data_IF_937798165431
#
_entry.id   IF_937798165431
#
_cell.length_a   1.000
_cell.length_b   1.000
_cell.length_c   1.000
_cell.angle_alpha   90.00
_cell.angle_beta   90.00
_cell.angle_gamma   90.00
#
_symmetry.space_group_name_H-M   'P 1'
#
loop_
_entity.id
_entity.type
_entity.pdbx_description
1 polymer ?
#
# COMPACT_ATOMS: atom_id res chain seq x y z
N UNK A 1 -2.50 10.00 34.67
CA UNK A 1 -2.21 9.61 33.17
C UNK A 1 -2.82 8.71 32.82
N UNK A 2 -3.99 8.02 32.27
CA UNK A 2 -5.01 7.09 32.15
C UNK A 2 -3.80 6.30 30.85
N UNK A 3 -3.60 4.69 31.26
CA UNK A 3 -2.95 4.19 30.96
C UNK A 3 -3.34 3.56 29.21
N UNK A 4 -3.02 3.75 27.63
CA UNK A 4 -2.88 3.35 27.04
C UNK A 4 -2.81 2.18 26.55
N UNK A 5 -4.11 0.66 26.51
CA UNK A 5 -3.78 -0.40 25.91
C UNK A 5 -3.56 -0.44 24.22
N UNK A 6 -2.70 -0.80 23.84
CA UNK A 6 -2.19 -1.29 22.86
C UNK A 6 -3.10 -2.71 22.29
N UNK A 7 -3.51 -3.18 21.33
CA UNK A 7 -4.25 -4.00 20.40
C UNK A 7 -4.06 -4.20 19.17
N UNK A 8 -2.81 -5.76 19.12
CA UNK A 8 -2.51 -5.91 17.81
C UNK A 8 -3.03 -6.85 17.12
N UNK A 9 -3.90 -6.69 16.44
CA UNK A 9 -4.77 -7.55 15.30
C UNK A 9 -3.90 -8.04 14.32
N UNK A 10 -2.76 -7.29 13.65
CA UNK A 10 -2.36 -8.08 12.46
C UNK A 10 -1.40 -8.97 12.92
N UNK A 11 -1.36 -10.32 12.88
CA UNK A 11 -0.55 -11.54 12.67
C UNK A 11 -1.36 -12.37 13.95
N UNK A 12 -0.81 -12.51 15.32
CA UNK A 12 -1.16 -13.06 16.57
C UNK A 12 -1.87 -12.12 17.32
N UNK A 13 -3.21 -11.63 17.65
CA UNK A 13 -3.73 -10.59 18.37
C UNK A 13 -2.76 -10.91 19.44
N UNK A 14 -2.64 -9.59 19.96
CA UNK A 14 -1.88 -9.27 21.18
C UNK A 14 -2.40 -8.12 21.72
N UNK A 15 -2.33 -8.28 23.21
CA UNK A 15 -3.15 -7.18 23.94
C UNK A 15 -2.07 -6.76 24.93
N UNK A 16 -1.41 -5.24 24.85
CA UNK A 16 -0.02 -4.88 25.94
C UNK A 16 -0.46 -3.70 26.14
N UNK A 17 -0.94 -4.24 27.96
CA UNK A 17 -1.04 -3.01 28.90
C UNK A 17 0.57 -2.69 29.81
N UNK A 18 0.29 -1.89 30.77
CA UNK A 18 1.58 -1.30 31.69
C UNK A 18 2.61 -2.97 31.57
N UNK A 19 1.49 -3.74 32.73
CA UNK A 19 1.74 -4.55 33.04
C UNK A 19 2.07 -6.26 32.12
N UNK A 20 2.51 -5.78 30.57
CA UNK A 20 3.01 -6.42 29.85
C UNK A 20 1.87 -7.05 28.75
N UNK A 21 2.04 -8.27 28.20
CA UNK A 21 1.62 -8.59 27.24
C UNK A 21 0.52 -9.86 27.97
N UNK A 22 -0.51 -9.22 27.69
CA UNK A 22 -2.05 -9.96 28.63
C UNK A 22 -2.91 -10.89 27.62
N UNK A 23 -2.16 -11.73 26.68
CA UNK A 23 -3.17 -11.96 25.58
C UNK A 23 -3.72 -13.57 26.50
N UNK A 24 -2.53 -14.35 27.46
CA UNK A 24 -2.85 -15.60 27.99
C UNK A 24 -3.73 -15.69 28.85
N UNK A 25 -4.14 -14.49 29.44
CA UNK A 25 -5.30 -13.98 30.30
C UNK A 25 -6.93 -13.89 30.15
N UNK A 26 -6.80 -13.60 28.34
CA UNK A 26 -8.06 -13.35 28.35
C UNK A 26 -9.19 -14.01 28.27
N UNK A 27 -9.10 -14.80 28.81
CA UNK A 27 -10.35 -16.39 29.38
C UNK A 27 -10.47 -17.19 28.22
N UNK A 28 -9.97 -17.63 27.17
CA UNK A 28 -9.94 -18.50 26.08
C UNK A 28 -10.85 -17.71 24.97
N UNK A 29 -10.83 -18.93 24.02
CA UNK A 29 -11.14 -18.17 22.80
C UNK A 29 -12.35 -17.23 22.33
N UNK A 30 -13.01 -17.83 23.08
CA UNK A 30 -14.86 -16.67 22.81
C UNK A 30 -14.74 -15.20 23.35
N UNK A 31 -14.19 -15.13 24.56
CA UNK A 31 -13.52 -13.39 24.93
C UNK A 31 -12.59 -13.24 23.95
N UNK A 32 -11.39 -13.51 23.73
CA UNK A 32 -10.71 -13.37 22.54
C UNK A 32 -11.36 -12.63 21.94
N UNK A 33 -12.32 -13.32 20.72
CA UNK A 33 -12.93 -13.12 19.56
C UNK A 33 -13.75 -11.92 20.01
N UNK A 34 -14.56 -11.83 21.44
CA UNK A 34 -15.54 -10.76 21.63
C UNK A 34 -14.50 -9.04 21.18
N UNK A 35 -13.12 -9.07 21.83
CA UNK A 35 -12.58 -7.89 22.04
C UNK A 35 -11.55 -7.96 20.59
N UNK A 36 -11.40 -8.78 19.93
CA UNK A 36 -11.01 -8.49 18.63
C UNK A 36 -12.32 -7.94 17.47
N UNK A 37 -13.69 -8.03 18.01
CA UNK A 37 -14.61 -7.69 17.25
C UNK A 37 -14.74 -6.23 17.57
N UNK A 38 -14.93 -6.20 18.90
CA UNK A 38 -14.94 -4.60 19.20
C UNK A 38 -13.91 -3.90 18.92
N UNK A 39 -12.33 -4.57 18.35
CA UNK A 39 -11.40 -3.64 18.19
C UNK A 39 -11.59 -3.43 16.47
N UNK A 40 -12.21 -4.16 15.65
CA UNK A 40 -12.35 -3.89 14.28
C UNK A 40 -13.11 -3.07 14.07
N UNK A 41 -14.00 -2.32 15.32
CA UNK A 41 -15.05 -1.37 15.25
C UNK A 41 -14.75 -0.72 16.21
N UNK A 42 -13.45 -0.21 16.95
CA UNK A 42 -12.76 0.52 17.66
C UNK A 42 -13.84 2.23 17.52
N UNK A 43 -14.11 2.72 18.63
CA UNK A 43 -14.81 4.06 18.88
C UNK A 43 -16.26 3.96 18.26
N UNK A 44 -16.60 2.73 18.08
CA UNK A 44 -17.56 2.50 17.67
C UNK A 44 -19.02 1.39 18.65
N UNK A 45 -19.95 1.58 18.62
CA UNK A 45 -20.88 0.68 19.19
C UNK A 45 -21.18 -0.72 18.53
N UNK A 46 -21.51 -1.92 18.68
CA UNK A 46 -21.64 -2.84 18.73
C UNK A 46 -22.83 -3.63 19.30
N UNK A 47 -23.92 -4.00 18.80
CA UNK A 47 -24.93 -4.54 19.26
C UNK A 47 -24.78 -6.03 20.22
N UNK A 48 -25.27 -6.44 21.16
CA UNK A 48 -25.00 -7.63 22.14
C UNK A 48 -25.52 -8.64 20.59
N UNK A 49 -26.47 -8.39 19.79
CA UNK A 49 -27.24 -9.28 19.15
C UNK A 49 -26.16 -9.48 17.64
N UNK A 50 -25.75 -8.22 17.71
CA UNK A 50 -24.52 -8.31 16.16
C UNK A 50 -23.49 -9.23 17.01
N UNK A 51 -22.90 -8.63 17.78
CA UNK A 51 -21.96 -9.79 18.38
C UNK A 51 -21.94 -11.35 18.66
N UNK A 52 -23.63 -11.52 18.98
CA UNK A 52 -23.90 -12.94 19.15
C UNK A 52 -23.97 -13.52 17.61
N UNK A 53 -24.25 -13.04 16.74
CA UNK A 53 -24.52 -13.28 15.25
C UNK A 53 -22.99 -13.95 14.90
N UNK A 54 -22.14 -12.69 15.30
CA UNK A 54 -20.76 -13.16 14.60
C UNK A 54 -20.04 -14.24 15.87
N UNK A 55 -20.47 -14.29 16.63
CA UNK A 55 -19.61 -15.19 17.49
C UNK A 55 -20.15 -16.49 17.82
N UNK A 56 -21.36 -17.22 16.97
CA UNK A 56 -21.72 -18.27 17.01
C UNK A 56 -22.52 -18.55 15.65
N UNK A 57 -21.64 -17.79 14.44
CA UNK A 57 -22.20 -17.80 13.23
C UNK A 57 -23.71 -18.28 12.84
N UNK A 58 -24.35 -16.64 13.47
CA UNK A 58 -25.73 -16.65 12.92
C UNK A 58 -26.86 -17.64 14.27
N UNK A 59 -26.22 -18.17 14.78
CA UNK A 59 -27.00 -19.60 15.60
C UNK A 59 -26.50 -19.45 17.44
N UNK A 60 -27.07 -17.96 17.92
CA UNK A 60 -26.70 -17.83 19.18
C UNK A 60 -27.54 -18.75 20.38
N UNK A 61 -26.89 -19.23 21.05
CA UNK A 61 -28.17 -19.96 22.22
C UNK A 61 -28.99 -19.15 22.87
N UNK A 62 -30.03 -19.84 23.29
CA UNK A 62 -30.97 -18.88 23.74
C UNK A 62 -30.45 -18.06 25.09
N UNK A 63 -29.51 -18.00 26.04
CA UNK A 63 -29.43 -17.56 26.70
C UNK A 63 -27.85 -16.69 26.22
N UNK A 64 -27.66 -16.17 25.24
CA UNK A 64 -26.30 -15.39 25.25
C UNK A 64 -25.84 -14.24 25.62
N UNK A 65 -27.30 -13.62 25.89
CA UNK A 65 -26.80 -12.61 26.53
C UNK A 65 -25.73 -12.38 27.96
N UNK A 66 -26.55 -13.03 28.92
CA UNK A 66 -25.66 -13.78 30.11
C UNK A 66 -23.93 -13.98 29.78
N UNK A 67 -24.10 -15.38 28.86
CA UNK A 67 -22.72 -15.71 28.17
C UNK A 67 -21.93 -14.32 28.13
N UNK A 68 -22.38 -13.25 27.06
CA UNK A 68 -21.62 -12.59 26.40
C UNK A 68 -21.18 -11.39 27.69
N UNK A 69 -22.68 -10.79 28.48
CA UNK A 69 -21.95 -10.14 29.57
C UNK A 69 -20.92 -11.10 30.52
N UNK A 70 -20.44 -11.94 30.89
CA UNK A 70 -19.78 -13.04 31.60
C UNK A 70 -18.63 -12.91 30.57
N UNK A 71 -18.30 -12.77 29.21
CA UNK A 71 -16.88 -12.40 28.55
C UNK A 71 -16.82 -11.20 28.72
N UNK A 72 -17.36 -10.19 28.16
CA UNK A 72 -17.11 -8.79 28.90
C UNK A 72 -17.03 -8.57 30.24
N UNK A 73 -17.39 -8.91 31.31
CA UNK A 73 -16.84 -8.96 32.69
C UNK A 73 -15.11 -9.56 32.77
N UNK A 74 -15.17 -10.67 32.18
CA UNK A 74 -13.68 -11.09 32.09
C UNK A 74 -12.95 -10.14 31.36
N UNK A 75 -13.27 -9.73 30.35
CA UNK A 75 -12.01 -8.74 29.60
C UNK A 75 -12.15 -7.52 30.28
N UNK A 76 -12.53 -7.20 30.76
CA UNK A 76 -13.10 -5.83 31.65
C UNK A 76 -11.90 -5.50 32.94
N UNK A 77 -11.89 -7.11 33.44
CA UNK A 77 -11.43 -7.38 34.78
C UNK A 77 -9.96 -7.63 34.16
N UNK A 78 -9.60 -7.95 33.07
CA UNK A 78 -7.78 -8.08 32.11
C UNK A 78 -7.44 -6.60 31.81
N UNK A 79 -8.07 -5.98 31.61
CA UNK A 79 -8.13 -4.63 30.96
C UNK A 79 -7.82 -3.55 31.27
N UNK A 80 -7.93 -4.04 33.05
CA UNK A 80 -7.67 -3.38 34.29
C UNK A 80 -8.20 -1.85 34.71
N UNK A 81 -9.74 -1.74 33.84
CA UNK A 81 -10.61 -1.04 33.57
C UNK A 81 -11.87 -1.02 34.45
N UNK A 82 -12.56 -0.29 35.38
CA UNK A 82 -13.94 -0.71 35.55
C UNK A 82 -14.71 0.64 35.97
N UNK A 83 -15.80 0.64 36.02
CA UNK A 83 -16.65 2.12 35.93
C UNK A 83 -16.80 2.74 34.82
N UNK A 84 -17.29 3.83 34.95
CA UNK A 84 -16.68 5.34 34.24
C UNK A 84 -15.57 5.25 33.29
N UNK A 85 -14.36 4.55 33.97
CA UNK A 85 -13.17 4.62 33.26
C UNK A 85 -12.77 2.97 32.51
N UNK A 86 -13.58 2.29 32.16
CA UNK A 86 -14.02 1.03 31.65
C UNK A 86 -13.53 1.42 30.19
N UNK A 87 -12.28 0.19 29.62
CA UNK A 87 -12.22 0.38 27.86
C UNK A 87 -13.36 -0.10 27.45
N UNK A 88 -13.83 -1.10 27.65
CA UNK A 88 -15.00 -1.43 27.43
C UNK A 88 -16.79 -0.66 27.62
N UNK A 89 -17.21 0.07 27.38
CA UNK A 89 -18.30 0.14 28.14
C UNK A 89 -19.82 0.33 27.84
N UNK A 90 -20.58 0.06 28.42
CA UNK A 90 -21.61 -0.81 27.99
C UNK A 90 -22.55 0.54 27.72
N UNK A 91 -23.16 0.88 26.28
CA UNK A 91 -23.62 1.40 25.88
C UNK A 91 -25.52 1.16 25.53
N UNK A 92 -26.34 2.20 25.50
CA UNK A 92 -27.61 1.48 25.11
C UNK A 92 -28.12 0.97 23.95
N UNK A 93 -27.12 0.61 23.14
CA UNK A 93 -27.22 -0.21 22.02
C UNK A 93 -26.08 -1.42 22.18
N UNK A 94 -25.24 -1.35 22.80
CA UNK A 94 -24.53 -2.62 23.40
C UNK A 94 -22.88 -2.68 23.76
N UNK A 95 -21.68 -2.81 23.33
CA UNK A 95 -20.82 -2.48 23.75
C UNK A 95 -19.86 -1.67 22.63
N UNK A 96 -19.03 -0.64 23.07
CA UNK A 96 -18.09 0.18 22.64
C UNK A 96 -16.77 -0.02 23.39
N UNK A 97 -15.98 -0.37 22.30
CA UNK A 97 -14.40 -0.23 22.52
C UNK A 97 -14.02 1.72 22.87
N UNK A 98 -13.78 1.86 23.92
CA UNK A 98 -13.02 3.27 23.74
C UNK A 98 -11.63 3.80 23.12
N UNK A 99 -11.95 4.44 21.90
CA UNK A 99 -10.43 4.83 21.27
C UNK A 99 -9.66 5.82 22.07
N UNK A 100 -10.35 6.69 23.15
CA UNK A 100 -9.48 7.28 23.79
C UNK A 100 -8.64 6.46 24.93
N UNK A 101 -8.93 5.21 24.76
CA UNK A 101 -8.33 4.40 26.15
C UNK A 101 -7.26 3.19 25.20
N UNK A 102 -7.40 3.11 24.58
CA UNK A 102 -7.04 2.10 23.58
C UNK A 102 -6.40 2.58 21.95
N UNK A 103 -5.70 2.18 21.53
CA UNK A 103 -4.72 1.85 20.26
C UNK A 103 -4.91 0.63 19.51
N UNK A 104 -5.72 0.46 18.51
CA UNK A 104 -5.70 -0.78 17.71
C UNK A 104 -4.96 -0.05 16.72
N UNK A 105 -4.01 -1.39 16.18
CA UNK A 105 -3.10 -1.47 15.06
C UNK A 105 -3.34 -0.73 13.68
N UNK A 106 -4.67 -1.74 13.18
CA UNK A 106 -5.38 -1.78 12.12
C UNK A 106 -5.95 0.11 12.03
N UNK A 107 -6.71 0.45 12.81
CA UNK A 107 -7.60 1.84 13.28
C UNK A 107 -6.34 3.02 13.05
N UNK A 108 -5.26 2.81 13.69
CA UNK A 108 -4.02 3.94 13.85
C UNK A 108 -3.69 3.95 12.03
N UNK A 109 -3.32 2.43 11.73
CA UNK A 109 -2.98 2.60 10.13
C UNK A 109 -3.88 2.92 9.01
N UNK A 110 -5.12 2.80 9.52
CA UNK A 110 -6.08 3.42 9.02
C UNK A 110 -6.19 5.35 8.83
N UNK A 111 -5.86 5.99 9.69
CA UNK A 111 -6.05 7.12 10.47
C UNK A 111 -4.66 7.74 9.82
N UNK A 112 -3.35 7.32 10.15
CA UNK A 112 -1.61 7.20 9.39
C UNK A 112 -1.95 7.99 7.67
N UNK A 113 -2.87 6.53 7.14
CA UNK A 113 -2.90 6.51 5.76
C UNK A 113 -3.80 7.71 4.82
N UNK A 114 -5.35 7.60 5.66
CA UNK A 114 -6.10 9.55 5.44
C UNK A 114 -5.19 10.07 5.56
N UNK A 115 -4.48 10.28 6.84
CA UNK A 115 -4.15 11.92 6.72
C UNK A 115 -2.73 11.97 5.69
N UNK A 116 -1.92 10.41 5.13
CA UNK A 116 -0.98 10.69 4.18
C UNK A 116 -1.63 11.41 2.41
N UNK A 117 -3.00 10.94 2.56
CA UNK A 117 -3.41 11.10 1.61
C UNK A 117 -3.48 12.49 1.15
N UNK A 118 -3.28 13.87 1.92
CA UNK A 118 -3.29 15.01 2.02
C UNK A 118 -1.70 15.74 2.80
N UNK A 119 -0.91 15.06 3.05
CA UNK A 119 -0.30 15.50 3.74
C UNK A 119 1.21 15.77 2.64
N UNK A 120 2.07 16.61 2.94
CA UNK A 120 3.69 17.40 2.23
C UNK A 120 4.21 15.89 1.80
N UNK A 121 4.95 15.87 1.12
CA UNK A 121 6.07 14.54 0.63
C UNK A 121 6.31 13.99 1.85
N UNK A 122 7.54 14.68 2.45
CA UNK A 122 8.44 13.93 3.98
C UNK A 122 7.53 13.53 4.78
N UNK A 123 6.11 14.24 5.02
CA UNK A 123 5.38 13.88 5.86
C UNK A 123 4.12 12.81 5.57
N UNK A 124 3.89 12.72 4.15
CA UNK A 124 3.33 11.35 3.96
C UNK A 124 4.01 9.92 3.99
N UNK A 125 5.66 10.14 3.56
CA UNK A 125 6.71 9.08 3.62
C UNK A 125 6.23 8.50 4.71
N UNK A 126 6.89 9.50 6.34
CA UNK A 126 6.71 8.54 7.24
C UNK A 126 5.47 8.63 7.64
N UNK A 127 4.49 8.68 7.87
CA UNK A 127 2.79 8.14 7.93
C UNK A 127 2.62 7.08 7.10
N UNK A 128 3.26 6.79 6.14
CA UNK A 128 3.18 5.49 5.48
C UNK A 128 4.17 4.71 6.09
N UNK A 129 5.55 4.93 6.28
CA UNK A 129 6.09 3.77 6.93
C UNK A 129 5.85 3.54 8.57
N UNK A 130 5.02 4.19 8.55
CA UNK A 130 4.33 4.02 9.99
C UNK A 130 3.28 3.27 9.87
N UNK A 131 2.51 3.64 9.02
CA UNK A 131 1.50 2.69 9.12
C UNK A 131 1.63 1.23 8.24
N UNK A 132 2.99 1.36 7.15
CA UNK A 132 2.48 -0.19 6.84
C UNK A 132 3.46 -0.98 7.74
N UNK A 133 4.23 -0.28 8.95
CA UNK A 133 4.86 -1.56 9.49
C UNK A 133 3.67 -1.69 10.70
N UNK A 134 2.61 -1.28 10.80
CA UNK A 134 1.55 -1.67 11.85
C UNK A 134 0.85 -2.54 11.01
N UNK A 135 0.83 -2.92 9.54
CA UNK A 135 -0.22 -3.91 8.69
C UNK A 135 1.11 -4.88 8.03
N UNK A 136 1.63 -5.19 9.18
CA UNK A 136 2.70 -6.34 8.69
C UNK A 136 1.91 -7.40 9.27
N UNK A 137 1.96 -8.67 8.55
CA UNK A 137 1.46 -9.86 9.02
C UNK A 137 -0.76 -9.97 8.62
N UNK A 138 -0.78 -11.35 8.82
CA UNK A 138 -2.52 -11.58 8.41
C UNK A 138 -3.22 -10.67 9.34
N UNK A 139 -4.07 -10.16 9.37
CA UNK A 139 -5.16 -9.93 9.97
C UNK A 139 -5.87 -11.20 10.75
N UNK A 140 -6.10 -11.06 12.21
CA UNK A 140 -6.33 -11.81 12.93
C UNK A 140 -6.08 -13.20 12.48
N UNK A 141 -4.48 -13.68 12.39
CA UNK A 141 -4.26 -14.92 12.21
C UNK A 141 -4.68 -15.81 13.57
N UNK A 142 -4.72 -15.18 14.85
CA UNK A 142 -5.10 -15.84 16.01
C UNK A 142 -6.89 -17.02 15.47
N UNK A 143 -6.92 -16.42 14.11
CA UNK A 143 -8.62 -16.81 14.10
C UNK A 143 -8.60 -17.39 12.73
N UNK A 144 -8.23 -18.41 12.63
CA UNK A 144 -7.59 -18.74 10.77
C UNK A 144 -8.77 -18.79 10.09
N UNK A 145 -9.82 -20.02 11.26
CA UNK A 145 -10.93 -20.79 10.30
C UNK A 145 -12.04 -20.22 11.00
N UNK A 146 -12.79 -19.04 11.65
CA UNK A 146 -13.61 -18.02 11.78
C UNK A 146 -14.33 -17.67 10.65
N UNK A 147 -15.34 -17.59 10.42
CA UNK A 147 -16.57 -17.11 8.97
C UNK A 147 -16.37 -15.53 9.32
N UNK A 148 -16.88 -14.98 10.34
CA UNK A 148 -16.21 -13.43 10.77
C UNK A 148 -14.80 -12.95 10.53
N UNK A 149 -13.80 -13.74 10.77
CA UNK A 149 -12.47 -12.87 10.14
C UNK A 149 -12.00 -12.76 9.17
N UNK A 150 -12.72 -14.15 8.33
CA UNK A 150 -12.72 -14.45 7.33
C UNK A 150 -13.28 -12.63 6.70
N UNK A 151 -14.39 -12.60 7.05
CA UNK A 151 -14.85 -11.70 6.15
C UNK A 151 -14.58 -10.29 6.42
N UNK A 152 -13.73 -10.49 7.39
CA UNK A 152 -13.18 -8.94 7.93
C UNK A 152 -11.90 -9.01 7.90
N UNK A 153 -11.32 -9.69 7.43
CA UNK A 153 -9.95 -10.00 5.94
C UNK A 153 -10.32 -9.10 4.74
N UNK A 154 -11.57 -9.65 4.60
CA UNK A 154 -11.19 -9.19 3.05
C UNK A 154 -12.19 -7.55 3.01
N UNK A 155 -12.83 -6.86 3.92
CA UNK A 155 -12.97 -6.33 4.30
C UNK A 155 -12.33 -4.90 4.48
N UNK A 156 -11.11 -5.30 5.21
CA UNK A 156 -10.02 -4.71 5.46
C UNK A 156 -8.51 -4.56 4.36
N UNK A 157 -8.74 -5.74 3.70
CA UNK A 157 -7.84 -5.61 2.44
C UNK A 157 -8.37 -4.57 1.36
N UNK A 158 -9.59 -4.77 1.14
CA UNK A 158 -9.58 -3.83 -0.40
C UNK A 158 -9.78 -2.68 0.57
N UNK A 159 -9.94 -2.14 2.01
CA UNK A 159 -9.77 -0.20 2.54
C UNK A 159 -8.13 -0.74 2.18
N UNK A 160 -7.51 -1.36 2.15
CA UNK A 160 -5.95 -1.09 2.71
C UNK A 160 -5.56 -0.80 0.89
N UNK A 161 -5.95 -1.28 0.40
CA UNK A 161 -5.72 -1.57 -0.69
C UNK A 161 -6.51 -0.22 -1.66
N UNK A 162 -7.55 0.17 -1.60
CA UNK A 162 -7.91 1.60 -1.78
C UNK A 162 -7.10 2.71 -1.06
N UNK A 163 -7.13 3.24 -0.15
CA UNK A 163 -6.08 3.78 0.67
C UNK A 163 -5.10 4.11 0.23
N UNK A 164 -4.27 2.62 -0.17
CA UNK A 164 -2.67 2.93 -0.26
C UNK A 164 -2.88 3.34 -1.60
N UNK A 165 -3.61 2.84 -2.70
CA UNK A 165 -3.82 3.15 -4.10
C UNK A 165 -4.06 4.86 -3.61
N UNK A 166 -4.92 5.46 -2.96
CA UNK A 166 -5.24 7.26 -2.86
C UNK A 166 -3.66 7.85 -2.22
N UNK A 167 -3.16 7.43 -1.94
CA UNK A 167 -1.71 7.79 -1.04
C UNK A 167 -0.53 7.61 -2.46
N UNK A 168 -0.79 6.70 -3.09
CA UNK A 168 0.20 6.41 -4.61
C UNK A 168 -0.13 7.62 -5.24
N UNK A 169 -1.22 7.73 -5.65
CA UNK A 169 -1.80 8.68 -6.53
C UNK A 169 -1.49 10.04 -5.95
N UNK A 170 -1.44 9.90 -4.83
CA UNK A 170 -1.55 11.81 -4.75
C UNK A 170 0.22 11.71 -3.91
N UNK A 171 1.00 10.71 -3.94
CA UNK A 171 2.81 11.23 -4.16
C UNK A 171 3.19 11.05 -5.55
N UNK A 172 2.70 10.12 -6.18
CA UNK A 172 2.65 10.79 -7.78
C UNK A 172 2.45 12.39 -7.95
N UNK A 173 1.36 12.82 -7.78
CA UNK A 173 0.69 14.33 -8.27
C UNK A 173 2.10 15.38 -6.99
N UNK A 174 2.23 14.78 -6.17
CA UNK A 174 3.95 15.80 -5.46
C UNK A 174 4.91 15.35 -6.39
N UNK A 175 5.26 14.51 -7.39
CA UNK A 175 6.31 14.87 -7.96
C UNK A 175 7.04 13.01 -7.02
N UNK A 176 6.75 12.98 -6.59
CA UNK A 176 7.58 12.04 -5.44
C UNK A 176 7.50 10.27 -6.27
N UNK A 177 8.04 9.55 -7.31
CA UNK A 177 7.63 8.97 -8.01
C UNK A 177 8.46 7.27 -7.68
N UNK A 178 9.66 7.55 -6.39
CA UNK A 178 10.06 6.84 -5.40
C UNK A 178 8.58 6.33 -4.52
N UNK A 179 8.23 7.15 -3.90
CA UNK A 179 7.18 6.86 -3.01
C UNK A 179 5.90 6.17 -3.26
N UNK A 180 5.91 6.58 -4.50
CA UNK A 180 4.32 6.33 -5.87
C UNK A 180 4.25 4.67 -6.06
N UNK A 181 6.23 4.39 -6.42
CA UNK A 181 6.07 3.02 -6.83
C UNK A 181 6.18 2.26 -5.93
N UNK A 182 6.64 2.64 -4.47
CA UNK A 182 6.62 1.25 -3.38
C UNK A 182 5.15 0.96 -2.96
N UNK A 183 4.74 2.46 -2.96
CA UNK A 183 2.87 2.50 -2.42
C UNK A 183 2.25 1.62 -3.43
N UNK A 184 2.43 1.48 -4.64
CA UNK A 184 1.74 0.94 -5.40
C UNK A 184 2.15 -0.67 -6.05
N UNK A 185 3.25 -0.90 -5.71
CA UNK A 185 3.80 -2.21 -6.07
C UNK A 185 3.31 -2.86 -4.26
N UNK A 186 2.77 -2.25 -3.09
CA UNK A 186 2.28 -2.84 -2.00
C UNK A 186 1.16 -3.09 -2.14
N UNK A 187 -0.15 -2.23 -3.33
CA UNK A 187 -1.25 -2.67 -3.20
C UNK A 187 -0.47 -3.74 -4.44
N UNK A 188 -0.36 -3.91 -5.49
CA UNK A 188 -0.25 -4.98 -6.54
C UNK A 188 0.23 -6.53 -5.50
N UNK A 189 0.62 -6.00 -4.58
CA UNK A 189 1.09 -7.59 -3.59
C UNK A 189 -0.07 -7.89 -3.31
N UNK A 190 -1.31 -7.46 -2.87
CA UNK A 190 -2.47 -7.22 -2.12
C UNK A 190 -3.62 -7.63 -2.79
N UNK A 191 -3.73 -6.81 -4.35
CA UNK A 191 -4.40 -6.79 -5.22
C UNK A 191 -3.59 -6.46 -6.39
N UNK A 192 -3.57 -7.55 -7.34
CA UNK A 192 -2.85 -7.88 -8.57
C UNK A 192 -3.93 -7.56 -9.89
N UNK A 193 -4.93 -7.10 -9.65
CA UNK A 193 -6.13 -6.89 -10.43
C UNK A 193 -6.49 -5.08 -9.59
N UNK A 194 -5.83 -4.81 -8.90
CA UNK A 194 -5.77 -2.90 -8.92
C UNK A 194 -5.23 -2.45 -9.85
N UNK A 195 -6.01 -1.73 -11.40
CA UNK A 195 -5.54 -1.35 -12.41
C UNK A 195 -5.08 -0.09 -11.95
N UNK A 196 -5.53 0.63 -11.45
CA UNK A 196 -5.16 2.05 -10.86
C UNK A 196 -3.62 1.94 -10.01
N UNK A 197 -3.22 1.14 -9.59
CA UNK A 197 -1.63 0.53 -9.16
C UNK A 197 -1.16 0.36 -10.37
N UNK A 198 -1.59 -0.43 -11.02
CA UNK A 198 -0.37 -0.74 -12.12
C UNK A 198 -0.36 1.05 -13.17
N UNK A 199 -1.63 1.41 -13.08
CA UNK A 199 -1.50 2.68 -14.19
C UNK A 199 -0.08 3.89 -13.36
N UNK A 200 -0.41 4.02 -11.97
CA UNK A 200 0.37 4.73 -11.20
C UNK A 200 1.46 4.24 -11.31
N UNK A 201 1.95 3.10 -11.64
CA UNK A 201 3.44 2.72 -11.64
C UNK A 201 4.09 3.03 -12.98
N UNK A 202 3.20 2.59 -14.37
CA UNK A 202 3.75 3.09 -15.58
C UNK A 202 3.85 4.74 -15.55
N UNK A 203 3.18 5.24 -15.16
CA UNK A 203 3.34 6.46 -15.00
C UNK A 203 4.44 7.24 -14.35
N UNK A 204 4.58 6.66 -12.98
CA UNK A 204 6.02 6.23 -12.10
C UNK A 204 7.35 6.24 -13.05
N UNK A 205 7.28 5.40 -13.41
CA UNK A 205 8.10 4.94 -14.29
C UNK A 205 8.81 5.33 -15.45
N UNK A 206 7.42 6.16 -16.27
CA UNK A 206 7.37 7.10 -17.05
C UNK A 206 8.25 8.20 -17.14
N UNK A 207 7.98 8.73 -16.22
CA UNK A 207 8.30 10.26 -15.70
C UNK A 207 9.79 10.31 -15.51
N UNK A 208 10.26 8.84 -14.90
CA UNK A 208 11.55 8.47 -14.84
C UNK A 208 12.47 7.99 -15.87
N UNK A 209 11.61 8.11 -17.01
CA UNK A 209 12.37 7.68 -18.40
C UNK A 209 12.92 5.91 -18.18
N UNK A 210 12.14 4.93 -17.50
CA UNK A 210 12.36 3.93 -16.95
C UNK A 210 11.29 2.92 -18.09
N UNK A 211 11.24 3.26 -19.12
CA UNK A 211 10.37 2.54 -20.20
C UNK A 211 10.18 1.12 -20.49
N UNK A 212 11.25 0.32 -20.33
CA UNK A 212 11.29 -0.82 -20.09
C UNK A 212 10.96 -1.91 -18.74
N UNK A 213 10.84 -1.32 -17.45
CA UNK A 213 10.09 -1.35 -16.95
C UNK A 213 8.30 -1.02 -17.12
N UNK A 214 8.40 -0.02 -17.40
CA UNK A 214 6.82 0.79 -17.91
C UNK A 214 6.08 -0.34 -18.67
N UNK A 215 6.66 -0.77 -19.94
CA UNK A 215 6.01 -1.86 -20.59
C UNK A 215 6.08 -3.03 -20.01
N UNK A 216 6.89 -3.85 -19.58
CA UNK A 216 6.84 -4.88 -18.68
C UNK A 216 5.92 -5.00 -17.57
N UNK A 217 5.53 -3.97 -16.61
CA UNK A 217 4.39 -3.79 -16.09
C UNK A 217 3.02 -4.07 -16.44
N UNK A 218 3.13 -3.62 -17.86
CA UNK A 218 1.59 -3.42 -18.34
C UNK A 218 1.22 -4.83 -19.23
N UNK A 219 2.51 -5.46 -19.78
CA UNK A 219 2.43 -6.92 -20.07
C UNK A 219 1.88 -7.57 -19.07
N UNK A 220 2.29 -7.98 -17.63
CA UNK A 220 2.30 -8.70 -16.61
C UNK A 220 1.06 -8.34 -16.26
N UNK A 221 0.49 -7.14 -16.20
CA UNK A 221 -1.04 -6.31 -15.70
C UNK A 221 -1.97 -7.27 -16.64
N UNK A 222 -1.64 -7.23 -18.23
CA UNK A 222 -2.82 -7.37 -19.36
C UNK A 222 -2.83 -9.36 -19.20
N UNK A 223 -1.48 -10.04 -18.87
CA UNK A 223 -1.54 -10.98 -18.36
C UNK A 223 -2.57 -11.53 -17.71
N UNK A 224 -2.28 -10.99 -16.52
CA UNK A 224 -3.17 -11.13 -15.12
C UNK A 224 -4.62 -10.98 -14.97
N UNK A 225 -5.08 -10.41 -16.12
CA UNK A 225 -6.62 -9.83 -16.28
C UNK A 225 -7.11 -10.56 -17.49
N UNK A 226 -6.56 -11.11 -18.44
CA UNK A 226 -6.72 -11.97 -18.99
C UNK A 226 -7.37 -13.40 -18.32
N UNK A 227 -5.97 -13.63 -17.60
CA UNK A 227 -6.24 -14.82 -16.56
C UNK A 227 -7.14 -15.25 -15.68
N UNK A 228 -7.27 -14.32 -15.05
CA UNK A 228 -8.31 -14.37 -13.87
C UNK A 228 -9.92 -13.74 -14.37
N UNK A 229 -9.75 -12.65 -15.02
CA UNK A 229 -11.16 -12.21 -15.19
C UNK A 229 -11.38 -12.66 -16.65
N UNK A 230 -10.55 -12.85 -17.43
CA UNK A 230 -10.92 -13.22 -19.00
C UNK A 230 -11.23 -11.47 -19.96
N UNK A 231 -10.65 -10.64 -19.53
CA UNK A 231 -10.52 -9.34 -19.60
C UNK A 231 -9.36 -8.39 -20.14
N UNK A 232 -9.41 -7.35 -20.89
CA UNK A 232 -7.98 -6.97 -21.12
C UNK A 232 -8.53 -5.60 -20.64
N UNK A 233 -7.20 -4.70 -20.64
CA UNK A 233 -6.54 -3.50 -19.56
C UNK A 233 -8.27 -2.77 -19.96
N UNK A 234 -8.29 -1.66 -19.24
CA UNK A 234 -9.03 -0.42 -19.25
C UNK A 234 -8.41 0.73 -20.58
N UNK A 235 -9.74 1.30 -21.34
CA UNK A 235 -8.93 2.49 -21.93
C UNK A 235 -7.96 3.11 -21.69
N UNK A 236 -8.09 3.64 -20.20
CA UNK A 236 -7.31 4.64 -19.74
C UNK A 236 -5.58 4.13 -19.84
N UNK A 237 -5.99 2.97 -19.24
CA UNK A 237 -4.26 2.01 -18.95
C UNK A 237 -3.82 1.74 -20.28
N UNK A 238 -4.27 1.08 -21.48
CA UNK A 238 -4.17 1.64 -22.98
C UNK A 238 -3.66 2.59 -23.64
N UNK A 239 -4.26 3.85 -23.19
CA UNK A 239 -3.66 5.25 -23.55
C UNK A 239 -2.12 5.46 -23.25
N UNK A 240 -2.04 4.90 -21.65
CA UNK A 240 -0.88 5.21 -20.86
C UNK A 240 0.22 4.26 -21.60
N UNK A 241 -0.03 3.08 -21.95
CA UNK A 241 0.84 2.28 -22.50
C UNK A 241 1.62 2.73 -23.78
N UNK A 242 0.49 3.15 -24.75
CA UNK A 242 0.68 3.71 -26.25
C UNK A 242 0.95 5.02 -25.80
N UNK A 243 1.42 5.99 -25.21
CA UNK A 243 2.08 6.73 -24.58
C UNK A 243 3.64 6.44 -24.09
N UNK A 244 3.93 5.51 -23.50
CA UNK A 244 4.98 4.99 -23.23
C UNK A 244 5.68 4.30 -24.15
N UNK A 245 5.53 3.97 -25.17
CA UNK A 245 5.55 3.31 -26.33
C UNK A 245 6.15 4.25 -27.35
N UNK A 246 5.40 5.16 -27.30
CA UNK A 246 6.04 6.18 -28.04
C UNK A 246 7.32 7.31 -27.61
N UNK A 247 7.19 7.54 -26.68
CA UNK A 247 8.02 7.94 -25.52
C UNK A 247 9.71 6.96 -25.90
N UNK A 248 9.34 5.63 -25.61
CA UNK A 248 10.41 4.93 -25.73
C UNK A 248 11.24 4.73 -26.84
N UNK A 249 10.00 5.02 -28.09
CA UNK A 249 10.94 4.82 -29.21
C UNK A 249 11.64 6.54 -29.72
N UNK A 250 11.24 7.31 -29.27
CA UNK A 250 12.01 8.32 -29.57
C UNK A 250 12.87 8.48 -28.47
N UNK A 251 13.32 7.96 -27.29
CA UNK A 251 14.82 7.44 -26.98
C UNK A 251 15.67 6.93 -27.69
N UNK A 252 15.11 5.91 -28.19
CA UNK A 252 15.84 4.88 -28.70
C UNK A 252 16.57 5.52 -30.36
N UNK A 253 15.63 6.43 -30.90
CA UNK A 253 16.20 6.88 -31.81
C UNK A 253 16.90 8.03 -31.76
N UNK A 254 16.88 8.92 -30.90
CA UNK A 254 18.01 10.04 -30.20
C UNK A 254 18.78 8.98 -29.33
N UNK A 255 19.18 8.21 -28.99
CA UNK A 255 20.00 7.52 -28.73
C UNK A 255 20.89 6.63 -30.31
N UNK A 256 20.45 6.64 -30.97
CA UNK A 256 20.72 6.34 -32.16
C UNK A 256 21.25 7.23 -32.82
N UNK A 257 20.98 8.55 -33.19
CA UNK A 257 21.88 9.44 -33.75
C UNK A 257 22.83 10.13 -32.83
N UNK A 258 22.79 10.05 -31.59
CA UNK A 258 23.97 10.36 -30.99
C UNK A 258 25.08 9.23 -30.90
N UNK A 259 24.95 7.81 -31.44
CA UNK A 259 25.78 7.11 -31.41
C UNK A 259 26.62 7.09 -32.76
N UNK A 260 25.68 7.54 -33.83
CA UNK A 260 26.01 7.97 -35.25
C UNK A 260 26.85 8.64 -35.45
N UNK A 261 26.47 9.96 -34.77
CA UNK A 261 27.08 11.59 -34.28
C UNK A 261 28.52 10.99 -33.77
N UNK A 262 28.60 10.17 -32.25
CA UNK A 262 29.86 10.27 -31.91
C UNK A 262 31.23 8.90 -33.12
N UNK A 263 30.14 8.20 -33.58
CA UNK A 263 31.15 7.10 -34.69
C UNK A 263 31.54 8.25 -35.46
N UNK A 264 30.44 9.11 -36.01
CA UNK A 264 31.33 10.14 -37.25
C UNK A 264 32.27 11.16 -36.58
N UNK A 265 32.10 11.47 -35.53
CA UNK A 265 33.25 12.44 -34.93
C UNK A 265 34.65 11.49 -35.02
N UNK A 266 34.41 10.37 -34.21
CA UNK A 266 35.69 9.41 -34.00
C UNK A 266 36.29 9.68 -35.54
N UNK A 267 35.52 8.89 -36.27
CA UNK A 267 35.75 8.58 -38.23
C UNK A 267 36.81 9.92 -38.48
N UNK A 268 36.14 10.90 -38.32
CA UNK A 268 36.87 12.15 -38.99
C UNK A 268 37.91 12.86 -38.01
N UNK A 269 37.80 12.29 -36.86
CA UNK A 269 39.15 13.01 -35.93
C UNK A 269 40.47 11.60 -36.41
N UNK A 270 40.12 10.33 -36.87
CA UNK A 270 40.85 9.63 -36.90
C UNK A 270 41.44 10.10 -38.77
N UNK A 271 40.55 10.21 -39.41
CA UNK A 271 40.96 10.69 -41.03
C UNK A 271 41.94 11.85 -40.80
N UNK A 272 41.40 12.87 -40.29
CA UNK A 272 42.19 14.13 -39.75
C UNK A 272 43.90 14.16 -39.47
N UNK A 273 43.90 12.65 -38.38
CA UNK A 273 44.83 11.85 -37.76
C UNK A 273 46.00 11.87 -38.82
N UNK A 274 45.48 10.95 -39.47
CA UNK A 274 45.89 10.51 -40.80
C UNK A 274 46.29 11.13 -42.02
N UNK A 275 46.28 12.61 -42.28
CA UNK A 275 46.71 13.77 -43.23
C UNK A 275 47.90 14.11 -42.89
N UNK A 276 48.69 13.76 -43.97
CA UNK A 276 49.98 14.62 -43.11
C UNK A 276 49.83 16.33 -43.70
N UNK A 277 50.42 17.01 -42.62
CA UNK A 277 50.29 18.58 -42.37
C UNK A 277 48.58 19.05 -41.86
N UNK A 278 47.85 18.72 -42.04
CA UNK A 278 46.48 18.94 -41.15
C UNK A 278 46.51 18.76 -39.96
N UNK A 279 46.35 20.15 -38.85
CA UNK A 279 46.42 20.42 -37.37
C UNK A 279 45.11 19.85 -37.07
N UNK A 280 44.89 18.68 -36.15
CA UNK A 280 43.50 18.14 -35.52
C UNK A 280 43.41 19.12 -34.47
N UNK A 281 41.81 19.20 -34.36
CA UNK A 281 41.65 20.35 -33.39
C UNK A 281 41.72 19.80 -31.84
N UNK A 282 42.16 20.51 -31.04
CA UNK A 282 42.09 20.03 -29.54
C UNK A 282 41.01 19.60 -29.13
N UNK A 283 39.88 20.17 -29.57
CA UNK A 283 38.24 20.15 -28.86
C UNK A 283 37.50 19.28 -30.05
N UNK A 284 36.43 18.79 -29.01
CA UNK A 284 35.73 18.17 -30.84
C UNK A 284 34.51 18.66 -31.22
N UNK A 285 34.19 19.76 -30.48
CA UNK A 285 33.63 20.89 -30.79
C UNK A 285 33.10 21.41 -32.65
N UNK A 286 34.41 21.66 -33.17
CA UNK A 286 34.45 21.69 -34.44
C UNK A 286 34.05 20.37 -35.68
N UNK A 287 34.22 19.45 -35.14
CA UNK A 287 33.82 17.60 -36.03
C UNK A 287 32.21 17.95 -35.68
N UNK A 288 32.13 17.59 -34.62
CA UNK A 288 30.54 17.67 -33.78
C UNK A 288 29.69 18.78 -34.97
N UNK A 289 30.04 19.65 -35.20
CA UNK A 289 29.50 20.67 -36.25
C UNK A 289 29.51 20.12 -37.34
N UNK A 290 30.53 19.69 -37.77
CA UNK A 290 30.81 18.89 -39.13
C UNK A 290 30.08 17.97 -39.54
N UNK A 291 29.91 16.22 -38.56
CA UNK A 291 28.94 15.73 -37.93
C UNK A 291 27.57 16.09 -38.33
N UNK A 292 26.91 16.57 -37.46
CA UNK A 292 25.93 17.08 -37.92
C UNK A 292 25.37 17.62 -39.48
N UNK A 293 26.49 18.46 -39.58
CA UNK A 293 25.58 18.51 -41.47
C UNK A 293 25.97 17.69 -42.20
N UNK A 294 27.20 16.69 -42.08
CA UNK A 294 26.85 15.24 -42.73
C UNK A 294 25.81 14.40 -42.82
N UNK A 295 25.52 14.50 -41.90
CA UNK A 295 23.93 13.53 -41.04
C UNK A 295 22.73 14.34 -41.48
N UNK A 296 22.40 15.58 -42.28
CA UNK A 296 21.54 16.50 -42.46
C UNK A 296 21.85 16.22 -44.07
N UNK A 297 22.48 16.34 -44.39
CA UNK A 297 22.82 15.77 -45.91
C UNK A 297 22.62 14.86 -47.04
N UNK A 298 22.82 13.58 -45.87
CA UNK A 298 22.66 12.52 -46.26
C UNK A 298 21.22 11.40 -46.62
#
# INVERSE_FOLDING_TARGET
>A
MSNIIRINLCGKTQVVTEDGVALEKLGGVKPRQVLEMLALSVGRPLSKDRLAQLLWDEEPPPSYVGTLESYVCVLRRILGSKGRDSVIQTTTTGYLLRRDRVVVDIDMARRLLTRARTARAAEAERLVDSALAMLDGDLLASEPNAAWAHAQRTVHERETVDLLTDVAAHALGLGEPALALRLAAAVTRRDRLAERAWQIQLQALTDQRRYGEALAGYASLRETLRDELGTEPTAETRRLYEEVLSRSRHQDAEGSSRAELATLVRLLRQALESTPGIRVPDRDEPLTALAVRVLQTA
#
